data_IF_837722404442
#
_entry.id   IF_837722404442
#
_cell.length_a   1.000
_cell.length_b   1.000
_cell.length_c   1.000
_cell.angle_alpha   90.00
_cell.angle_beta   90.00
_cell.angle_gamma   90.00
#
_symmetry.space_group_name_H-M   'P 1'
#
loop_
_entity.id
_entity.type
_entity.pdbx_description
1 polymer ?
#
# COMPACT_ATOMS: atom_id res chain seq x y z
N UNK A 1 -7.00 8.25 -3.60
CA UNK A 1 -7.98 7.26 -5.35
C UNK A 1 -6.45 6.90 -5.66
N UNK A 2 -5.73 7.35 -5.65
CA UNK A 2 -4.48 6.12 -6.19
C UNK A 2 -4.29 4.62 -5.93
N UNK A 3 -3.83 4.75 -4.18
CA UNK A 3 -4.20 3.64 -3.56
C UNK A 3 -5.45 2.96 -3.63
N UNK A 4 -6.46 3.16 -3.94
CA UNK A 4 -7.70 2.52 -3.76
C UNK A 4 -8.24 1.73 -5.25
N UNK A 5 -7.39 2.68 -6.36
CA UNK A 5 -7.79 2.28 -7.85
C UNK A 5 -6.39 0.95 -7.82
N UNK A 6 -4.93 0.81 -7.21
CA UNK A 6 -4.03 0.15 -7.53
C UNK A 6 -4.36 -1.13 -6.88
N UNK A 7 -5.00 -1.18 -5.42
CA UNK A 7 -6.11 -2.04 -4.59
C UNK A 7 -7.39 -3.32 -5.17
N UNK A 8 -8.01 -2.36 -5.84
CA UNK A 8 -8.94 -2.65 -6.73
C UNK A 8 -8.68 -3.43 -7.91
N UNK A 9 -7.28 -2.83 -8.75
CA UNK A 9 -6.56 -3.63 -9.66
C UNK A 9 -6.08 -5.06 -9.44
N UNK A 10 -5.39 -4.53 -8.04
CA UNK A 10 -4.44 -5.76 -7.63
C UNK A 10 -5.69 -7.03 -7.25
N UNK A 11 -6.61 -7.07 -6.09
CA UNK A 11 -7.33 -7.91 -5.40
C UNK A 11 -8.81 -8.52 -6.88
N UNK A 12 -9.25 -7.62 -7.82
CA UNK A 12 -9.39 -8.57 -9.37
C UNK A 12 -8.44 -9.35 -9.53
N UNK A 13 -7.45 -8.89 -10.16
CA UNK A 13 -6.39 -10.55 -10.50
C UNK A 13 -5.63 -11.25 -9.71
N UNK A 14 -5.91 -10.83 -8.38
CA UNK A 14 -5.51 -12.33 -7.47
C UNK A 14 -7.00 -12.79 -7.30
N UNK A 15 -8.22 -12.36 -7.49
CA UNK A 15 -9.26 -12.95 -7.55
C UNK A 15 -8.96 -13.79 -8.86
N UNK A 16 -9.28 -13.21 -9.96
CA UNK A 16 -9.14 -14.53 -10.96
C UNK A 16 -7.99 -15.38 -11.28
N UNK A 17 -6.99 -15.02 -10.69
CA UNK A 17 -5.71 -16.22 -10.34
C UNK A 17 -6.33 -17.37 -9.70
N UNK A 18 -6.74 -16.51 -8.29
CA UNK A 18 -7.53 -17.87 -7.78
C UNK A 18 -8.48 -19.03 -8.40
N UNK A 19 -9.36 -18.18 -9.11
CA UNK A 19 -10.15 -18.79 -9.21
C UNK A 19 -9.99 -19.67 -10.67
N UNK A 20 -9.16 -19.25 -11.37
CA UNK A 20 -8.39 -20.06 -12.45
C UNK A 20 -7.39 -21.17 -12.26
N UNK A 21 -7.28 -21.32 -10.82
CA UNK A 21 -6.11 -22.16 -10.34
C UNK A 21 -6.42 -23.33 -10.50
N UNK A 22 -4.82 -24.37 -11.34
CA UNK A 22 -5.46 -25.38 -11.70
C UNK A 22 -6.19 -25.90 -12.67
N UNK A 23 -7.04 -25.03 -13.43
CA UNK A 23 -7.80 -24.96 -15.07
C UNK A 23 -6.33 -24.65 -15.84
N UNK A 24 -6.11 -23.47 -15.46
CA UNK A 24 -5.19 -22.64 -16.64
C UNK A 24 -3.29 -22.22 -15.97
N UNK A 25 -1.95 -22.37 -16.59
CA UNK A 25 -0.81 -22.10 -16.20
C UNK A 25 -0.52 -21.30 -16.53
N UNK A 26 -1.10 -20.51 -15.29
CA UNK A 26 -0.39 -18.66 -14.97
C UNK A 26 0.76 -18.47 -14.85
N UNK A 27 1.82 -19.54 -14.96
CA UNK A 27 3.09 -19.42 -13.56
C UNK A 27 3.67 -18.39 -13.59
N UNK A 28 4.27 -17.35 -14.85
CA UNK A 28 4.85 -16.21 -14.77
C UNK A 28 3.80 -15.02 -14.52
N UNK A 29 2.47 -14.94 -15.01
CA UNK A 29 1.86 -13.75 -14.51
C UNK A 29 1.36 -14.09 -12.77
N UNK A 30 1.50 -15.10 -12.09
CA UNK A 30 0.68 -15.19 -10.87
C UNK A 30 2.17 -14.58 -10.27
N UNK A 31 3.42 -15.29 -10.78
CA UNK A 31 4.56 -14.67 -9.88
C UNK A 31 5.19 -13.15 -9.92
N UNK A 32 4.20 -12.67 -11.08
CA UNK A 32 4.47 -11.24 -10.99
C UNK A 32 3.28 -10.45 -10.24
N UNK A 33 1.95 -11.14 -9.94
CA UNK A 33 1.24 -10.47 -9.24
C UNK A 33 0.99 -10.75 -7.66
N UNK A 34 1.97 -11.84 -7.50
CA UNK A 34 2.68 -12.21 -6.04
C UNK A 34 3.76 -11.10 -5.61
N UNK A 35 4.71 -10.47 -6.40
CA UNK A 35 5.71 -9.31 -6.54
C UNK A 35 5.20 -8.19 -6.41
N UNK A 36 3.95 -8.32 -6.87
CA UNK A 36 3.38 -6.76 -7.02
C UNK A 36 2.61 -6.47 -5.55
N UNK A 37 2.45 -7.74 -4.94
CA UNK A 37 1.37 -7.83 -3.98
C UNK A 37 2.08 -7.36 -2.09
N UNK A 38 3.72 -7.84 -2.89
CA UNK A 38 4.66 -7.54 -1.98
C UNK A 38 5.72 -6.63 -2.09
N UNK A 39 5.71 -6.06 -3.21
CA UNK A 39 6.74 -5.33 -3.42
C UNK A 39 5.83 -3.65 -3.35
N UNK A 40 4.59 -3.20 -3.81
CA UNK A 40 4.36 -2.38 -3.95
C UNK A 40 2.11 -2.08 -3.62
N UNK A 41 1.92 -3.40 -3.39
CA UNK A 41 0.57 -2.99 -3.00
C UNK A 41 0.23 -3.47 -1.37
N UNK A 42 1.19 -3.98 -0.60
CA UNK A 42 1.09 -4.23 0.51
C UNK A 42 1.99 -2.56 1.05
N UNK A 43 2.80 -2.20 1.02
CA UNK A 43 3.45 -1.10 1.50
C UNK A 43 2.59 0.19 1.07
N UNK A 44 2.02 0.14 0.21
CA UNK A 44 1.28 1.16 -0.39
C UNK A 44 0.07 1.53 0.76
N UNK A 45 -0.64 0.33 0.78
CA UNK A 45 -1.56 -0.05 1.80
C UNK A 45 -1.75 0.38 3.06
N UNK A 46 -0.32 0.15 3.27
CA UNK A 46 0.10 -0.02 4.88
C UNK A 46 0.57 2.09 5.33
N UNK A 47 1.37 2.41 4.02
CA UNK A 47 1.64 3.68 4.47
C UNK A 47 -0.04 4.63 4.23
N UNK A 48 -0.89 4.43 3.43
CA UNK A 48 -1.92 5.30 3.07
C UNK A 48 -2.60 5.47 4.67
N UNK A 49 -2.55 4.28 5.19
CA UNK A 49 -3.34 4.55 6.65
C UNK A 49 -2.49 4.95 7.61
N UNK A 50 -1.36 4.69 7.50
CA UNK A 50 -0.33 5.77 8.69
C UNK A 50 -0.57 6.96 8.12
N UNK A 51 -0.01 7.73 7.39
CA UNK A 51 -0.42 8.63 6.52
C UNK A 51 -1.50 9.63 6.85
N UNK A 52 -2.84 8.85 6.61
CA UNK A 52 -4.20 9.22 6.61
C UNK A 52 -4.40 9.59 9.02
N UNK A 53 -3.70 8.40 9.29
CA UNK A 53 -4.47 8.98 10.59
C UNK A 53 -3.61 9.77 11.28
N UNK A 54 -1.99 9.66 11.14
CA UNK A 54 -1.17 10.60 11.32
C UNK A 54 -1.82 11.97 11.70
N UNK A 55 -1.69 12.44 9.91
CA UNK A 55 -2.43 13.81 9.91
C UNK A 55 -3.62 14.25 10.10
N UNK A 56 -4.77 13.28 10.53
CA UNK A 56 -5.84 13.47 10.31
C UNK A 56 -5.95 13.31 11.95
N UNK A 57 -5.46 12.78 13.09
CA UNK A 57 -4.88 12.95 14.70
C UNK A 57 -4.80 14.14 14.48
N UNK A 58 -3.36 14.64 13.88
CA UNK A 58 -2.45 15.49 14.24
C UNK A 58 -3.56 16.85 13.80
N UNK A 59 -4.25 17.18 12.42
CA UNK A 59 -4.70 18.55 12.28
C UNK A 59 -5.75 17.77 10.79
N UNK A 60 -6.78 17.51 10.97
CA UNK A 60 -7.51 16.61 9.58
C UNK A 60 -8.16 18.22 8.62
N UNK A 61 -7.30 19.32 9.14
CA UNK A 61 -7.72 20.44 7.67
C UNK A 61 -6.78 20.60 7.30
N UNK A 62 -5.00 19.44 7.09
CA UNK A 62 -4.12 19.18 6.52
C UNK A 62 -4.64 18.54 5.51
N UNK A 63 -6.15 17.66 5.31
CA UNK A 63 -6.32 16.70 4.49
C UNK A 63 -7.38 17.33 3.41
N UNK A 64 -8.05 18.52 3.84
CA UNK A 64 -8.96 19.01 3.21
C UNK A 64 -8.62 20.41 2.13
N UNK A 65 -8.64 20.51 1.10
CA UNK A 65 -8.96 21.63 0.43
C UNK A 65 -9.37 22.79 0.64
N UNK A 66 -10.64 22.63 0.80
CA UNK A 66 -11.61 23.60 1.45
C UNK A 66 -12.66 23.10 2.41
N UNK A 67 -13.59 24.21 2.86
CA UNK A 67 -13.89 23.99 3.85
C UNK A 67 -15.48 23.23 3.63
N UNK A 68 -15.45 23.01 2.66
CA UNK A 68 -16.92 22.15 1.96
C UNK A 68 -16.46 20.74 2.23
N UNK A 69 -14.83 20.74 1.37
CA UNK A 69 -14.34 19.11 1.49
C UNK A 69 -14.58 18.71 2.92
N UNK A 70 -14.05 19.50 3.78
CA UNK A 70 -14.17 19.50 5.33
C UNK A 70 -15.31 19.17 5.38
N UNK A 71 -16.10 19.26 5.42
CA UNK A 71 -17.83 19.65 6.43
C UNK A 71 -18.34 18.24 5.33
N UNK A 72 -17.86 17.92 3.72
CA UNK A 72 -18.26 16.63 3.34
C UNK A 72 -17.74 15.70 3.77
N UNK A 73 -16.25 15.57 4.10
CA UNK A 73 -15.70 14.03 4.58
C UNK A 73 -15.63 13.97 6.27
N UNK A 74 -16.04 15.09 6.96
CA UNK A 74 -16.39 14.77 8.34
C UNK A 74 -17.44 14.38 8.65
N UNK A 75 -18.29 15.05 7.76
CA UNK A 75 -19.74 14.48 7.99
C UNK A 75 -19.92 12.85 7.14
N UNK A 76 -19.49 12.39 6.07
CA UNK A 76 -19.30 11.24 5.95
C UNK A 76 -18.07 10.78 6.45
N UNK A 77 -17.63 10.90 7.71
CA UNK A 77 -16.59 10.64 8.30
C UNK A 77 -16.06 8.59 8.49
N UNK A 78 -17.25 7.92 8.07
CA UNK A 78 -17.22 6.68 8.06
C UNK A 78 -16.48 5.62 6.41
N UNK A 79 -17.16 6.68 5.50
CA UNK A 79 -16.59 6.68 3.76
C UNK A 79 -14.80 7.19 4.07
N UNK A 80 -14.79 8.22 4.70
CA UNK A 80 -13.36 8.58 4.75
C UNK A 80 -12.37 8.13 5.71
N UNK A 81 -12.73 7.46 6.47
CA UNK A 81 -11.76 5.89 7.45
C UNK A 81 -11.81 5.00 6.52
N UNK A 82 -13.29 4.34 6.03
CA UNK A 82 -13.07 3.17 5.54
C UNK A 82 -12.41 3.52 4.29
N UNK A 83 -12.06 4.04 3.37
CA UNK A 83 -11.59 4.24 1.94
C UNK A 83 -9.85 4.66 2.16
N UNK A 84 -9.47 5.09 3.77
CA UNK A 84 -8.00 4.89 3.97
C UNK A 84 -7.92 3.85 5.40
N UNK A 85 -8.62 2.94 5.88
CA UNK A 85 -8.12 2.04 6.45
C UNK A 85 -8.55 0.56 5.78
N UNK A 86 -9.74 -0.06 4.76
CA UNK A 86 -9.84 -0.91 4.47
C UNK A 86 -8.77 -1.72 3.61
N UNK A 87 -8.00 -0.76 3.06
CA UNK A 87 -7.15 -1.03 1.90
C UNK A 87 -6.11 -1.92 2.77
N UNK A 88 -5.43 -1.54 3.79
CA UNK A 88 -4.33 -1.81 4.58
C UNK A 88 -4.77 -2.87 5.42
N UNK A 89 -5.76 -3.12 5.54
CA UNK A 89 -6.51 -4.19 6.36
C UNK A 89 -6.61 -5.49 5.69
N UNK A 90 -7.09 -4.89 4.29
CA UNK A 90 -7.81 -6.39 3.42
C UNK A 90 -6.19 -6.72 2.79
N UNK A 91 -4.98 -5.89 2.72
CA UNK A 91 -3.37 -6.18 2.61
C UNK A 91 -2.90 -7.56 4.00
N UNK A 92 -3.16 -6.79 5.01
CA UNK A 92 -2.67 -7.57 6.21
C UNK A 92 -3.08 -9.33 5.92
N UNK A 93 -4.70 -9.29 5.56
CA UNK A 93 -5.47 -10.40 5.56
C UNK A 93 -5.19 -11.23 4.38
N UNK A 94 -4.47 -10.92 3.28
CA UNK A 94 -4.18 -11.01 2.04
C UNK A 94 -2.85 -11.62 2.17
N UNK A 95 -2.26 -11.11 2.87
CA UNK A 95 -0.41 -11.93 3.31
C UNK A 95 -0.61 -12.96 4.07
N UNK A 96 -1.71 -12.72 5.24
CA UNK A 96 -2.30 -13.78 6.08
C UNK A 96 -2.96 -15.64 5.41
N UNK A 97 -3.65 -15.25 4.39
CA UNK A 97 -3.93 -16.11 3.73
C UNK A 97 -3.32 -17.13 2.69
N UNK A 98 -2.63 -16.47 1.87
CA UNK A 98 -2.24 -16.12 0.51
C UNK A 98 -0.32 -16.71 0.92
N UNK A 99 -0.13 -16.35 2.01
CA UNK A 99 1.73 -16.39 2.66
C UNK A 99 2.29 -15.99 1.37
N UNK A 100 2.18 -15.43 0.01
CA UNK A 100 3.37 -15.02 -0.60
C UNK A 100 4.78 -14.91 -0.10
N UNK A 101 5.77 -15.33 -1.36
CA UNK A 101 6.88 -15.53 -1.36
C UNK A 101 7.64 -13.67 -1.34
N UNK A 102 8.96 -13.96 -0.36
CA UNK A 102 9.48 -12.73 0.29
C UNK A 102 9.99 -12.01 -1.42
N UNK A 103 9.61 -11.12 -1.94
CA UNK A 103 10.47 -10.55 -3.08
C UNK A 103 12.29 -10.42 -2.61
N UNK A 104 13.16 -10.50 -3.53
CA UNK A 104 14.50 -9.96 -3.64
C UNK A 104 14.07 -8.49 -3.22
N UNK A 105 14.70 -7.93 -2.23
CA UNK A 105 14.81 -6.11 -1.55
C UNK A 105 15.64 -5.62 -2.51
N UNK A 106 16.22 -5.81 -3.24
CA UNK A 106 16.91 -5.05 -4.09
C UNK A 106 16.02 -4.62 -5.65
N UNK A 107 15.12 -5.54 -5.93
CA UNK A 107 13.90 -5.32 -6.67
C UNK A 107 12.74 -4.49 -6.33
N UNK A 108 12.43 -4.96 -4.95
CA UNK A 108 11.05 -4.50 -4.35
C UNK A 108 11.56 -3.13 -4.10
N UNK A 109 12.72 -2.80 -3.50
CA UNK A 109 13.14 -1.16 -3.16
C UNK A 109 13.16 -0.07 -4.57
N UNK A 110 14.18 -1.26 -5.39
CA UNK A 110 13.45 -0.02 -7.25
C UNK A 110 12.07 -0.07 -7.73
N UNK A 111 11.61 -0.83 -7.42
CA UNK A 111 9.89 -0.61 -7.82
C UNK A 111 9.65 0.93 -6.99
N UNK A 112 9.38 0.81 -5.16
CA UNK A 112 9.22 1.10 -4.46
C UNK A 112 9.55 2.51 -5.00
N UNK A 113 10.97 2.99 -5.00
CA UNK A 113 11.40 4.05 -5.94
C UNK A 113 10.76 4.80 -7.18
N UNK A 114 10.49 3.48 -7.85
CA UNK A 114 10.30 4.18 -9.25
C UNK A 114 8.55 4.16 -9.15
N UNK A 115 7.99 3.59 -8.48
CA UNK A 115 6.70 4.23 -7.60
C UNK A 115 6.76 5.46 -7.23
N UNK A 116 7.22 5.73 -6.02
CA UNK A 116 7.90 7.18 -5.50
C UNK A 116 7.79 8.31 -6.63
N UNK A 117 8.87 8.02 -7.73
CA UNK A 117 9.10 9.21 -8.67
C UNK A 117 7.93 9.27 -9.79
N UNK A 118 7.32 8.15 -10.34
CA UNK A 118 6.07 8.28 -11.12
C UNK A 118 4.74 9.20 -10.06
N UNK A 119 4.92 8.94 -8.80
CA UNK A 119 3.78 9.82 -8.54
C UNK A 119 4.38 10.60 -8.02
N UNK A 120 5.26 11.20 -7.64
CA UNK A 120 5.83 12.87 -7.47
C UNK A 120 5.32 13.47 -8.92
N UNK A 121 5.99 13.27 -9.92
CA UNK A 121 5.49 13.64 -11.44
C UNK A 121 3.96 13.82 -11.17
N UNK A 122 3.09 12.51 -11.04
CA UNK A 122 2.21 13.06 -10.96
C UNK A 122 1.34 14.32 -10.17
N UNK A 123 1.75 14.11 -9.38
CA UNK A 123 1.20 15.36 -8.39
C UNK A 123 1.30 16.74 -8.03
N UNK A 124 2.79 16.86 -9.19
CA UNK A 124 3.38 18.04 -9.78
C UNK A 124 2.69 18.27 -11.05
N UNK A 125 2.62 17.42 -12.05
CA UNK A 125 0.90 17.64 -13.24
C UNK A 125 0.36 18.09 -12.60
N UNK A 126 -0.61 17.50 -11.76
CA UNK A 126 -2.37 17.72 -11.58
C UNK A 126 -1.73 19.22 -10.77
N UNK A 127 -0.67 19.54 -9.36
CA UNK A 127 -0.58 21.15 -9.54
C UNK A 127 -0.86 22.10 -11.04
N UNK A 128 0.00 21.71 -12.01
CA UNK A 128 0.30 22.47 -12.94
C UNK A 128 -0.61 22.63 -13.69
N UNK A 129 -1.50 21.72 -14.00
CA UNK A 129 -2.99 21.66 -14.74
C UNK A 129 -3.76 22.87 -14.03
N UNK A 130 -4.12 22.25 -12.58
CA UNK A 130 -5.15 22.71 -12.06
C UNK A 130 -4.79 23.61 -10.91
N UNK A 131 -3.39 24.39 -10.90
CA UNK A 131 -2.99 25.13 -9.84
C UNK A 131 -3.59 24.94 -8.46
N UNK A 132 -3.50 24.09 -7.79
CA UNK A 132 -3.98 23.48 -6.66
C UNK A 132 -2.96 21.99 -6.30
N UNK A 133 -2.79 21.86 -5.39
CA UNK A 133 -2.03 20.77 -4.90
C UNK A 133 -3.15 19.36 -4.46
N UNK A 134 -2.91 17.94 -5.03
CA UNK A 134 -3.08 17.00 -4.90
C UNK A 134 -3.35 17.30 -3.81
N UNK A 135 -2.42 17.18 -2.63
CA UNK A 135 -2.60 16.67 -1.21
C UNK A 135 -2.71 18.62 -0.30
N UNK A 136 -3.48 18.90 -0.25
CA UNK A 136 -3.42 20.23 0.65
C UNK A 136 -2.32 21.00 1.64
N UNK A 137 -1.71 19.76 2.34
CA UNK A 137 -0.29 20.09 3.04
C UNK A 137 0.54 20.34 2.20
N UNK A 138 0.59 20.09 0.89
CA UNK A 138 1.91 20.33 0.40
C UNK A 138 1.93 21.76 -0.05
N UNK A 139 0.47 22.61 -0.41
CA UNK A 139 0.05 24.01 -0.65
C UNK A 139 0.65 24.75 0.82
N UNK A 140 0.75 24.00 2.02
CA UNK A 140 0.69 24.60 3.15
C UNK A 140 2.10 24.82 3.77
N UNK A 141 2.83 23.78 3.34
CA UNK A 141 4.26 23.91 3.80
C UNK A 141 5.03 24.49 2.73
N UNK A 142 6.33 25.37 3.39
CA UNK A 142 7.41 26.55 3.08
C UNK A 142 8.06 25.27 1.91
N UNK A 143 8.77 25.72 1.20
CA UNK A 143 9.56 24.92 0.39
C UNK A 143 10.68 23.92 1.12
N UNK A 144 11.14 23.74 1.65
CA UNK A 144 12.04 23.53 2.59
C UNK A 144 11.49 22.17 3.31
N UNK A 145 10.39 22.33 3.99
CA UNK A 145 9.25 21.56 4.73
C UNK A 145 8.53 20.54 3.67
N UNK A 146 8.13 21.23 2.75
CA UNK A 146 7.52 20.31 1.72
C UNK A 146 8.61 19.22 1.31
N UNK A 147 9.73 19.33 1.13
CA UNK A 147 11.12 18.29 0.31
C UNK A 147 11.15 17.65 1.61
N UNK A 148 11.42 18.05 3.03
CA UNK A 148 11.47 16.93 4.08
C UNK A 148 10.00 16.24 4.31
N UNK A 149 8.67 16.86 3.93
CA UNK A 149 7.63 16.01 4.05
C UNK A 149 7.64 14.83 2.94
N UNK A 150 7.94 15.03 1.82
CA UNK A 150 8.21 14.34 0.48
C UNK A 150 9.27 12.70 0.98
N UNK A 151 10.23 13.09 1.63
CA UNK A 151 11.35 12.25 2.36
C UNK A 151 10.99 11.84 3.07
N UNK A 152 9.76 12.09 3.99
CA UNK A 152 9.48 11.45 5.30
C UNK A 152 7.78 10.45 4.67
N UNK A 153 7.21 10.89 3.79
CA UNK A 153 6.46 9.88 3.00
C UNK A 153 6.96 8.67 2.13
N UNK A 154 8.20 8.80 1.83
CA UNK A 154 8.95 8.13 0.93
C UNK A 154 9.64 6.84 1.93
N UNK A 155 10.14 7.14 3.53
CA UNK A 155 10.92 6.64 4.21
C UNK A 155 9.87 5.74 5.47
N UNK A 156 8.43 6.73 5.08
CA UNK A 156 7.29 5.39 5.94
C UNK A 156 7.24 4.55 4.71
N UNK A 157 6.84 4.39 3.33
CA UNK A 157 6.81 3.50 2.20
C UNK A 157 7.88 2.46 2.52
N UNK A 158 9.06 2.89 2.66
CA UNK A 158 10.34 1.97 2.85
C UNK A 158 9.98 1.13 4.86
N UNK A 159 9.67 1.81 5.34
CA UNK A 159 9.15 1.36 6.61
C UNK A 159 8.15 0.08 6.38
N UNK A 160 7.20 0.47 5.49
CA UNK A 160 6.17 -0.24 5.49
C UNK A 160 6.30 -1.87 4.95
N UNK A 161 7.39 -1.49 3.75
CA UNK A 161 7.42 -2.88 3.01
C UNK A 161 8.62 -3.80 3.80
N UNK A 162 9.41 -3.20 4.92
CA UNK A 162 10.66 -3.67 6.04
C UNK A 162 9.11 -4.56 6.58
N UNK A 163 7.91 -3.81 7.29
CA UNK A 163 7.47 -4.33 8.16
C UNK A 163 6.35 -5.68 7.55
N UNK A 164 5.98 -5.63 6.16
CA UNK A 164 5.36 -6.56 5.54
C UNK A 164 6.26 -7.56 5.01
N UNK A 165 7.80 -7.07 4.84
CA UNK A 165 8.57 -8.30 4.99
C UNK A 165 8.89 -9.25 5.75
N UNK A 166 9.01 -8.55 7.11
CA UNK A 166 9.31 -9.65 8.14
C UNK A 166 8.07 -9.98 8.77
N UNK A 167 6.51 -9.53 8.38
CA UNK A 167 5.23 -10.20 8.42
C UNK A 167 5.33 -11.43 7.82
N UNK A 168 5.98 -11.51 6.52
CA UNK A 168 5.93 -12.71 5.66
C UNK A 168 6.81 -13.47 5.73
N UNK A 169 8.31 -13.19 6.53
CA UNK A 169 9.22 -14.29 7.21
C UNK A 169 8.73 -14.91 8.45
N UNK A 170 7.69 -14.42 9.14
CA UNK A 170 7.33 -15.30 10.07
C UNK A 170 6.10 -16.23 9.70
N UNK A 171 5.65 -16.38 9.03
CA UNK A 171 4.37 -16.35 8.18
C UNK A 171 4.91 -17.64 7.54
N UNK A 172 6.11 -17.81 6.72
CA UNK A 172 6.42 -18.83 6.00
C UNK A 172 7.02 -19.48 7.19
N UNK A 173 8.03 -19.34 7.63
CA UNK A 173 8.87 -20.24 9.01
C UNK A 173 7.85 -20.72 9.54
N UNK A 174 6.29 -20.15 10.29
CA UNK A 174 5.32 -20.79 11.18
C UNK A 174 4.58 -22.03 10.14
N UNK A 175 4.35 -21.78 8.96
CA UNK A 175 4.32 -22.64 7.66
C UNK A 175 4.80 -24.09 7.61
N UNK A 176 6.08 -23.87 7.90
CA UNK A 176 7.24 -24.70 7.45
C UNK A 176 7.41 -25.59 8.44
N UNK A 177 7.79 -25.01 9.97
CA UNK A 177 7.29 -25.99 11.04
C UNK A 177 6.36 -26.88 10.95
N UNK A 178 5.31 -26.20 10.66
CA UNK A 178 3.61 -26.93 11.08
C UNK A 178 4.21 -28.07 10.18
N UNK A 179 4.90 -27.84 8.50
CA UNK A 179 4.68 -29.53 8.00
C UNK A 179 5.91 -30.13 7.69
N UNK A 180 7.21 -29.75 9.09
CA UNK A 180 7.88 -30.78 9.10
C UNK A 180 6.94 -31.83 10.13
N UNK A 181 6.69 -30.77 11.05
CA UNK A 181 5.80 -32.14 12.13
C UNK A 181 4.75 -32.79 11.95
N UNK A 182 3.85 -32.32 10.79
CA UNK A 182 3.24 -33.31 10.22
C UNK A 182 3.76 -34.32 9.52
N UNK A 183 4.54 -34.48 8.80
CA UNK A 183 5.99 -35.40 8.17
C UNK A 183 6.33 -36.56 9.53
N UNK A 184 6.75 -35.56 10.72
CA UNK A 184 7.91 -37.11 11.64
C UNK A 184 6.37 -37.55 12.40
N UNK A 185 4.73 -37.21 12.46
CA UNK A 185 3.95 -38.28 12.65
C UNK A 185 3.62 -39.02 11.88
N UNK A 186 4.00 -39.25 10.65
CA UNK A 186 3.45 -39.64 9.53
C UNK A 186 4.19 -41.00 9.09
N UNK A 187 5.68 -41.18 9.50
CA UNK A 187 7.00 -41.87 9.56
C UNK A 187 6.96 -42.19 11.05
#
# INVERSE_FOLDING_TARGET
>A
MVDLLLQVVYHTLATFLALTYGTFKFSGFRKSVEFFSTAIAFPIGLTVVVLFWGLYYYDPGTLFKDEEAKDLLLSLSWYNHAIHTAPGLAMILDFGVWKHPRPAKTKAIKSILIFCILYLIDIHLIYYVSGFWAYPILGQLAFPFRILFIVFCTAVIFGAFLIGDVYNSYLLDSTGKQKKAKKQRRD
#
